data_IF_183851320289
#
_entry.id   IF_183851320289
#
_cell.length_a   1.000
_cell.length_b   1.000
_cell.length_c   1.000
_cell.angle_alpha   90.00
_cell.angle_beta   90.00
_cell.angle_gamma   90.00
#
_symmetry.space_group_name_H-M   'P 1'
#
loop_
_entity.id
_entity.type
_entity.pdbx_description
1 polymer ?
#
# COMPACT_ATOMS: atom_id res chain seq x y z
N UNK A 1 44.08 -40.54 -26.16
CA UNK A 1 43.57 -39.72 -24.96
C UNK A 1 43.82 -38.42 -25.72
N UNK A 2 42.74 -37.89 -25.61
CA UNK A 2 42.17 -36.46 -24.83
C UNK A 2 40.83 -36.20 -24.81
N UNK A 3 40.59 -36.44 -23.62
CA UNK A 3 39.44 -36.15 -22.58
C UNK A 3 38.65 -34.26 -22.88
N UNK A 4 37.58 -34.70 -23.82
CA UNK A 4 36.98 -33.48 -24.44
C UNK A 4 36.13 -32.87 -23.30
N UNK A 5 36.94 -32.43 -22.81
CA UNK A 5 35.99 -31.56 -21.35
C UNK A 5 34.85 -31.07 -22.26
N UNK A 6 33.59 -32.15 -21.48
CA UNK A 6 31.50 -31.69 -21.87
C UNK A 6 31.92 -30.16 -21.36
N UNK A 7 31.52 -28.98 -22.02
CA UNK A 7 31.33 -27.69 -21.70
C UNK A 7 30.14 -27.88 -20.85
N UNK A 8 30.07 -27.29 -20.37
CA UNK A 8 28.19 -26.63 -19.34
C UNK A 8 28.24 -25.69 -20.34
N UNK A 9 26.56 -25.96 -20.93
CA UNK A 9 25.97 -25.07 -21.49
C UNK A 9 25.44 -23.75 -20.63
N UNK A 10 26.74 -22.94 -20.11
CA UNK A 10 26.64 -21.80 -19.83
C UNK A 10 25.50 -20.53 -19.73
N UNK A 11 25.15 -20.53 -21.34
CA UNK A 11 24.22 -19.68 -21.86
C UNK A 11 22.72 -20.12 -20.97
N UNK A 12 22.67 -21.50 -21.08
CA UNK A 12 20.66 -21.95 -20.28
C UNK A 12 21.08 -22.06 -19.06
N UNK A 13 22.46 -22.43 -18.20
CA UNK A 13 22.50 -21.74 -16.78
C UNK A 13 22.56 -19.96 -16.03
N UNK A 14 22.74 -19.49 -17.15
CA UNK A 14 22.61 -17.95 -17.13
C UNK A 14 21.37 -17.64 -17.05
N UNK A 15 20.57 -18.29 -18.46
CA UNK A 15 19.43 -17.87 -18.62
C UNK A 15 18.13 -18.14 -17.33
N UNK A 16 18.31 -19.45 -16.73
CA UNK A 16 17.70 -20.02 -15.63
C UNK A 16 18.42 -18.95 -14.42
N UNK A 17 19.21 -18.82 -13.97
CA UNK A 17 19.80 -18.02 -12.70
C UNK A 17 19.17 -16.79 -13.37
N UNK A 18 19.25 -16.21 -14.30
CA UNK A 18 18.80 -14.74 -14.53
C UNK A 18 17.03 -14.49 -14.95
N UNK A 19 16.34 -15.91 -15.14
CA UNK A 19 14.83 -16.16 -14.62
C UNK A 19 14.83 -15.64 -13.65
N UNK A 20 15.06 -16.85 -12.54
CA UNK A 20 14.73 -16.78 -11.18
C UNK A 20 14.88 -15.44 -10.21
N UNK A 21 16.30 -14.72 -10.79
CA UNK A 21 16.36 -13.28 -10.38
C UNK A 21 15.35 -12.63 -10.43
N UNK A 22 14.72 -12.09 -11.43
CA UNK A 22 13.76 -11.70 -12.33
C UNK A 22 12.20 -11.79 -11.50
N UNK A 23 12.02 -13.36 -11.70
CA UNK A 23 10.94 -13.45 -10.69
C UNK A 23 10.79 -12.90 -9.52
N UNK A 24 11.86 -13.71 -8.74
CA UNK A 24 12.22 -12.81 -7.05
C UNK A 24 11.68 -11.41 -7.15
N UNK A 25 12.35 -10.15 -8.17
CA UNK A 25 12.72 -9.06 -8.04
C UNK A 25 10.64 -8.77 -8.45
N UNK A 26 9.90 -9.51 -9.28
CA UNK A 26 8.77 -9.03 -9.56
C UNK A 26 8.06 -9.18 -7.97
N UNK A 27 8.28 -10.37 -7.16
CA UNK A 27 7.74 -10.96 -5.94
C UNK A 27 7.90 -9.88 -5.32
N UNK A 28 9.12 -9.44 -4.81
CA UNK A 28 9.31 -8.46 -3.32
C UNK A 28 8.71 -7.23 -4.15
N UNK A 29 8.47 -6.96 -5.35
CA UNK A 29 8.13 -5.35 -5.95
C UNK A 29 6.64 -5.73 -5.65
N UNK A 30 6.07 -6.92 -5.61
CA UNK A 30 4.10 -7.09 -5.22
C UNK A 30 4.06 -7.10 -3.78
N UNK A 31 5.02 -7.67 -2.93
CA UNK A 31 4.72 -7.56 -1.56
C UNK A 31 5.12 -6.16 -0.95
N UNK A 32 5.73 -5.47 -1.75
CA UNK A 32 5.72 -3.73 -1.43
C UNK A 32 4.98 -3.07 -1.54
N UNK A 33 4.56 -3.52 -2.66
CA UNK A 33 3.40 -2.63 -3.51
C UNK A 33 2.24 -2.75 -2.80
N UNK A 34 1.80 -4.19 -2.48
CA UNK A 34 0.56 -4.77 -1.84
C UNK A 34 0.89 -4.21 -0.28
N UNK A 35 1.93 -3.93 0.70
CA UNK A 35 2.25 -3.73 2.13
C UNK A 35 2.31 -1.80 1.86
N UNK A 36 2.45 -1.27 1.22
CA UNK A 36 2.19 -0.10 0.61
C UNK A 36 0.96 0.03 0.46
N UNK A 37 0.12 -0.31 -0.73
CA UNK A 37 -0.92 -0.02 -1.59
C UNK A 37 -2.03 1.16 -0.90
N UNK A 38 -2.27 2.05 -1.15
CA UNK A 38 -2.79 3.02 -0.34
C UNK A 38 -4.40 2.79 -0.22
N UNK A 39 -4.62 3.04 1.17
CA UNK A 39 -6.10 2.29 1.28
C UNK A 39 -6.78 3.67 1.26
N UNK A 40 -8.43 3.92 0.26
CA UNK A 40 -9.15 4.54 -0.32
C UNK A 40 -10.25 4.55 0.66
N UNK A 41 -10.47 5.81 1.51
CA UNK A 41 -11.84 6.14 2.59
C UNK A 41 -12.95 6.79 1.56
N UNK A 42 -14.23 5.73 1.32
CA UNK A 42 -14.83 5.85 0.20
C UNK A 42 -16.18 6.23 0.69
N UNK A 43 -16.00 6.72 2.01
CA UNK A 43 -17.39 6.85 2.78
C UNK A 43 -16.71 7.61 4.18
N UNK A 44 -18.11 8.53 4.90
CA UNK A 44 -17.96 8.54 5.99
C UNK A 44 -19.43 9.05 6.52
N UNK A 45 -19.23 9.10 8.42
CA UNK A 45 -20.19 9.68 9.09
C UNK A 45 -20.13 9.78 10.29
N UNK A 46 -20.76 10.37 11.09
CA UNK A 46 -20.42 10.85 12.52
C UNK A 46 -21.44 12.08 12.98
N UNK A 47 -21.40 11.85 14.61
CA UNK A 47 -22.17 12.92 15.11
C UNK A 47 -21.22 12.89 16.28
N UNK A 48 -21.27 13.96 16.64
CA UNK A 48 -20.23 15.10 17.41
C UNK A 48 -21.11 16.18 17.86
N UNK A 49 -20.48 16.70 19.29
CA UNK A 49 -21.06 17.70 19.94
C UNK A 49 -21.04 19.40 18.88
N UNK A 50 -21.94 20.14 19.25
CA UNK A 50 -21.88 21.55 18.40
C UNK A 50 -22.96 21.46 17.56
N UNK A 51 -23.47 20.21 17.36
CA UNK A 51 -24.66 19.42 16.06
C UNK A 51 -24.45 19.27 14.90
N UNK A 52 -22.79 18.70 15.07
CA UNK A 52 -22.27 18.47 13.64
C UNK A 52 -22.70 16.82 13.58
N UNK A 53 -24.07 16.22 13.31
CA UNK A 53 -24.65 15.38 12.56
C UNK A 53 -24.42 14.47 11.38
N UNK A 54 -23.26 15.26 10.64
CA UNK A 54 -22.72 14.27 8.91
C UNK A 54 -21.43 15.44 9.58
N UNK A 55 -20.76 14.94 8.61
CA UNK A 55 -19.36 15.32 8.04
C UNK A 55 -19.36 16.80 7.17
N UNK A 56 -20.00 17.04 6.62
CA UNK A 56 -20.76 18.65 6.63
C UNK A 56 -20.55 19.49 7.56
N UNK A 57 -21.50 18.85 8.52
CA UNK A 57 -22.02 20.08 9.36
C UNK A 57 -20.52 19.86 10.65
N UNK A 58 -20.09 19.11 10.55
CA UNK A 58 -18.88 18.98 11.17
C UNK A 58 -17.48 20.02 10.58
N UNK A 59 -17.45 19.84 9.53
CA UNK A 59 -16.47 20.52 8.85
C UNK A 59 -16.77 22.27 8.61
N UNK A 60 -18.45 22.17 8.92
CA UNK A 60 -18.50 24.17 8.81
C UNK A 60 -18.44 24.25 10.58
N UNK A 61 -18.56 23.69 11.40
CA UNK A 61 -18.32 23.86 12.70
C UNK A 61 -16.60 24.13 12.97
N UNK A 62 -15.59 22.83 12.51
CA UNK A 62 -14.09 23.41 12.36
C UNK A 62 -13.86 24.79 11.40
N UNK A 63 -14.43 24.69 10.07
CA UNK A 63 -13.80 26.48 9.58
C UNK A 63 -14.36 27.19 10.01
N UNK A 64 -15.02 27.21 10.90
CA UNK A 64 -15.90 28.30 11.94
C UNK A 64 -15.00 28.51 13.04
N UNK A 65 -14.48 27.61 13.39
CA UNK A 65 -13.86 27.66 14.53
C UNK A 65 -14.73 27.74 15.93
N UNK A 66 -15.88 26.86 15.54
CA UNK A 66 -16.85 27.38 16.71
C UNK A 66 -16.85 25.68 17.81
N UNK A 67 -17.11 26.37 19.21
CA UNK A 67 -16.73 25.46 20.10
C UNK A 67 -17.87 24.38 20.50
N UNK A 68 -17.65 23.42 20.71
CA UNK A 68 -18.99 21.96 20.87
C UNK A 68 -19.46 22.14 22.00
N UNK A 69 -18.71 22.43 23.14
CA UNK A 69 -18.83 22.17 24.45
C UNK A 69 -20.13 22.72 25.04
N UNK A 70 -20.89 21.79 25.76
CA UNK A 70 -21.98 22.46 26.75
C UNK A 70 -21.58 21.72 28.24
N UNK A 71 -22.42 22.89 28.68
CA UNK A 71 -23.23 21.63 30.21
C UNK A 71 -23.49 20.55 29.86
N UNK A 72 -23.98 19.41 31.04
CA UNK A 72 -24.20 18.55 30.94
C UNK A 72 -25.95 18.64 31.18
N UNK A 73 -26.79 18.18 30.19
CA UNK A 73 -28.18 18.70 29.72
C UNK A 73 -28.79 18.07 31.55
#
# INVERSE_FOLDING_TARGET
MSDSVDTPDYHSLLQESFRALTEMQVKLEDMEQRANEPIAIIGMSCRFPGGASDPERFWELLSQGRDGITEIP
#
